data_IF_036505802800
#
_entry.id   IF_036505802800
#
_cell.length_a   1.000
_cell.length_b   1.000
_cell.length_c   1.000
_cell.angle_alpha   90.00
_cell.angle_beta   90.00
_cell.angle_gamma   90.00
#
_symmetry.space_group_name_H-M   'P 1'
#
loop_
_entity.id
_entity.type
_entity.pdbx_description
1 polymer ?
#
# COMPACT_ATOMS: atom_id res chain seq x y z
N UNK A 1 -1.80 4.30 -22.88
CA UNK A 1 -2.85 4.43 -23.74
C UNK A 1 -3.91 5.45 -22.97
N UNK A 2 -4.09 4.99 -21.88
CA UNK A 2 -5.12 5.85 -20.72
C UNK A 2 -4.94 7.36 -20.29
N UNK A 3 -3.90 7.75 -20.95
CA UNK A 3 -3.43 9.07 -20.72
C UNK A 3 -3.04 9.52 -18.89
N UNK A 4 -2.48 7.85 -18.88
CA UNK A 4 -1.28 8.47 -17.47
C UNK A 4 -0.34 9.06 -17.45
N UNK A 5 -0.02 9.70 -16.76
CA UNK A 5 0.65 10.87 -16.51
C UNK A 5 2.39 10.09 -15.89
N UNK A 6 2.01 9.10 -15.41
CA UNK A 6 3.74 8.29 -14.89
C UNK A 6 3.31 7.14 -14.62
N UNK A 7 3.86 6.20 -14.57
CA UNK A 7 3.60 4.54 -14.13
C UNK A 7 4.35 3.95 -13.47
N UNK A 8 4.30 2.99 -12.63
CA UNK A 8 5.27 2.14 -11.97
C UNK A 8 5.12 1.06 -12.46
N UNK A 9 6.37 -0.12 -12.78
CA UNK A 9 6.10 -1.61 -13.27
C UNK A 9 6.36 -2.35 -11.83
N UNK A 10 5.96 -2.98 -11.33
CA UNK A 10 6.46 -4.07 -10.37
C UNK A 10 7.34 -5.16 -10.96
N UNK A 11 8.71 -5.25 -10.20
CA UNK A 11 9.38 -6.46 -10.72
C UNK A 11 8.60 -7.96 -10.77
N UNK A 12 8.93 -8.69 -11.43
CA UNK A 12 8.10 -9.90 -11.54
C UNK A 12 8.06 -10.89 -10.40
N UNK A 13 9.07 -10.87 -9.95
CA UNK A 13 9.60 -11.48 -8.28
C UNK A 13 9.12 -10.48 -7.32
N UNK A 14 8.57 -9.50 -6.92
CA UNK A 14 8.05 -8.70 -6.21
C UNK A 14 6.88 -9.64 -5.40
N UNK A 15 6.39 -10.63 -5.87
CA UNK A 15 5.50 -11.09 -5.14
C UNK A 15 5.77 -12.69 -4.19
N UNK A 16 7.07 -12.49 -4.29
CA UNK A 16 7.99 -13.81 -4.08
C UNK A 16 9.13 -12.76 -2.98
N UNK A 17 9.66 -12.29 -3.08
CA UNK A 17 10.70 -11.61 -2.47
C UNK A 17 11.02 -9.75 -2.65
N UNK A 18 12.20 -9.25 -2.24
CA UNK A 18 13.00 -8.31 -3.02
C UNK A 18 13.22 -8.70 -4.46
N UNK A 19 12.99 -7.36 -5.04
CA UNK A 19 13.39 -7.47 -6.79
C UNK A 19 15.17 -7.68 -6.64
N UNK A 20 15.66 -8.81 -7.46
CA UNK A 20 16.84 -9.07 -8.21
C UNK A 20 17.14 -7.56 -9.14
N UNK A 21 18.48 -7.33 -9.45
CA UNK A 21 18.89 -6.32 -10.35
C UNK A 21 18.27 -6.61 -11.47
N UNK A 22 18.22 -7.65 -11.92
CA UNK A 22 17.93 -8.58 -13.43
C UNK A 22 16.31 -8.13 -13.18
N UNK A 23 15.14 -8.20 -12.24
CA UNK A 23 13.72 -8.16 -12.61
C UNK A 23 13.47 -6.70 -12.34
N UNK A 24 14.72 -5.98 -11.76
CA UNK A 24 14.10 -4.27 -11.52
C UNK A 24 14.50 -3.44 -13.04
N UNK A 25 15.82 -4.17 -13.42
CA UNK A 25 16.21 -3.70 -14.54
C UNK A 25 14.95 -4.14 -15.51
N UNK A 26 14.30 -5.35 -15.72
CA UNK A 26 13.14 -5.81 -16.61
C UNK A 26 12.12 -5.01 -16.88
N UNK A 27 11.72 -4.97 -15.02
CA UNK A 27 10.86 -3.69 -14.61
C UNK A 27 10.59 -2.13 -15.44
N UNK A 28 11.89 -1.05 -15.11
CA UNK A 28 12.52 -0.39 -16.02
C UNK A 28 12.38 -0.31 -17.24
N UNK A 29 13.29 -1.14 -18.10
CA UNK A 29 13.07 -1.82 -19.30
C UNK A 29 11.91 -1.48 -19.97
N UNK A 30 11.16 -2.17 -19.48
CA UNK A 30 9.83 -2.22 -19.90
C UNK A 30 9.05 -0.60 -20.26
N UNK A 31 9.25 0.16 -18.97
CA UNK A 31 8.78 1.61 -18.64
C UNK A 31 8.97 2.09 -20.19
N UNK A 32 10.60 2.47 -20.36
CA UNK A 32 11.29 3.10 -21.16
C UNK A 32 11.17 2.61 -22.61
N UNK A 33 10.65 1.02 -23.17
CA UNK A 33 10.60 0.51 -24.18
C UNK A 33 8.53 1.25 -24.82
N UNK A 34 8.22 1.03 -23.69
CA UNK A 34 6.98 2.18 -24.09
C UNK A 34 7.34 4.02 -23.81
N UNK A 35 7.97 4.11 -23.55
CA UNK A 35 7.89 5.66 -23.65
C UNK A 35 8.74 6.02 -24.99
N UNK A 36 9.49 5.23 -25.48
CA UNK A 36 10.69 5.64 -26.23
C UNK A 36 10.48 4.71 -27.58
N UNK A 37 9.91 3.67 -27.45
CA UNK A 37 9.53 2.89 -29.27
C UNK A 37 8.04 2.80 -29.51
N UNK A 38 7.52 2.69 -28.64
CA UNK A 38 6.20 2.56 -28.94
C UNK A 38 5.18 3.72 -29.82
N UNK A 39 5.19 4.71 -29.84
CA UNK A 39 5.15 5.87 -29.92
C UNK A 39 3.83 6.09 -29.24
N UNK A 40 3.58 5.93 -28.54
CA UNK A 40 2.45 6.18 -27.33
C UNK A 40 2.39 7.65 -26.64
N UNK A 41 3.55 7.79 -26.59
CA UNK A 41 3.57 9.05 -25.74
C UNK A 41 3.96 10.41 -26.99
N UNK A 42 4.12 10.48 -28.32
CA UNK A 42 3.93 11.46 -29.14
C UNK A 42 2.64 12.48 -29.28
N UNK A 43 1.23 11.54 -29.14
CA UNK A 43 0.19 12.34 -28.93
C UNK A 43 -0.63 12.29 -27.62
N UNK A 44 -1.22 13.33 -27.28
CA UNK A 44 -2.21 13.08 -25.87
C UNK A 44 -3.32 12.68 -26.40
N UNK A 45 -3.94 11.64 -25.21
CA UNK A 45 -4.84 10.74 -25.48
C UNK A 45 -5.10 10.31 -26.79
N UNK A 46 -4.42 9.53 -27.17
CA UNK A 46 -3.99 8.14 -28.66
C UNK A 46 -5.48 7.47 -28.72
N UNK A 47 -6.64 7.52 -27.92
CA UNK A 47 -7.54 6.19 -28.19
C UNK A 47 -8.81 7.21 -27.90
N UNK A 48 -8.73 8.90 -27.77
CA UNK A 48 -9.63 9.71 -28.08
C UNK A 48 -10.71 10.03 -29.22
N UNK A 49 -12.24 9.79 -29.09
CA UNK A 49 -13.21 9.47 -30.16
C UNK A 49 -13.13 8.07 -30.57
N UNK A 50 -12.92 7.33 -30.00
CA UNK A 50 -13.17 5.71 -30.26
C UNK A 50 -14.75 5.58 -29.41
N UNK A 51 -15.82 5.26 -30.17
CA UNK A 51 -16.84 5.58 -29.41
C UNK A 51 -17.05 4.37 -28.71
N UNK A 52 -16.30 3.21 -28.85
CA UNK A 52 -16.46 2.44 -27.73
C UNK A 52 -15.79 2.63 -26.35
N UNK A 53 -14.27 3.59 -26.30
CA UNK A 53 -13.75 4.07 -25.11
C UNK A 53 -14.39 4.51 -24.39
N UNK A 54 -14.97 5.87 -25.19
CA UNK A 54 -16.17 7.16 -24.65
C UNK A 54 -16.98 6.75 -23.95
N UNK A 55 -17.49 5.81 -24.52
CA UNK A 55 -18.97 4.83 -23.98
C UNK A 55 -18.94 4.23 -22.73
N UNK A 56 -17.63 3.83 -22.63
CA UNK A 56 -17.19 2.90 -21.28
C UNK A 56 -16.38 3.98 -20.26
N UNK A 57 -15.84 5.07 -20.72
CA UNK A 57 -15.47 5.87 -19.58
C UNK A 57 -16.62 6.41 -19.28
N UNK A 58 -17.78 7.03 -19.56
CA UNK A 58 -18.99 7.85 -19.36
C UNK A 58 -19.90 6.60 -18.05
N UNK A 59 -19.58 5.14 -18.46
CA UNK A 59 -20.31 3.86 -17.59
C UNK A 59 -19.67 4.23 -16.50
N UNK A 60 -18.20 3.87 -16.50
CA UNK A 60 -17.82 4.17 -15.00
C UNK A 60 -17.53 5.27 -14.71
N UNK A 61 -17.76 6.16 -15.04
CA UNK A 61 -18.01 7.43 -14.13
C UNK A 61 -19.26 7.64 -13.67
N UNK A 62 -20.09 7.19 -14.39
CA UNK A 62 -21.76 7.05 -13.46
C UNK A 62 -21.56 6.44 -12.42
N UNK A 63 -20.97 4.91 -12.61
CA UNK A 63 -20.88 3.95 -11.90
C UNK A 63 -19.88 4.05 -10.51
N UNK A 64 -18.82 4.92 -10.83
CA UNK A 64 -18.00 5.60 -9.55
C UNK A 64 -18.89 6.28 -9.02
N UNK A 65 -20.17 7.40 -9.75
CA UNK A 65 -20.53 8.03 -8.94
C UNK A 65 -21.96 7.75 -7.97
N UNK A 66 -21.84 6.81 -8.38
CA UNK A 66 -23.22 5.58 -7.48
C UNK A 66 -22.16 4.99 -6.24
N UNK A 67 -21.53 4.82 -6.41
CA UNK A 67 -20.06 4.30 -5.03
C UNK A 67 -20.07 5.45 -4.20
N UNK A 68 -19.73 6.58 -5.16
CA UNK A 68 -19.20 7.79 -4.05
C UNK A 68 -20.64 7.87 -3.41
N UNK A 69 -21.46 8.30 -3.75
CA UNK A 69 -22.85 9.07 -3.33
C UNK A 69 -23.33 7.44 -2.40
N UNK A 70 -23.37 6.62 -2.28
CA UNK A 70 -23.72 5.31 -1.38
C UNK A 70 -22.92 5.56 -0.15
N UNK A 71 -21.59 5.90 -0.04
CA UNK A 71 -20.62 5.89 0.96
C UNK A 71 -20.51 7.25 1.25
N UNK A 72 -20.81 8.58 0.90
CA UNK A 72 -21.36 9.40 1.16
C UNK A 72 -22.79 9.40 2.29
N UNK A 73 -23.79 8.62 1.59
CA UNK A 73 -25.30 8.21 2.39
C UNK A 73 -25.02 7.56 4.13
N UNK A 74 -23.55 6.83 3.73
CA UNK A 74 -23.45 5.58 5.06
C UNK A 74 -22.72 6.84 6.31
N UNK A 75 -21.91 7.91 6.10
CA UNK A 75 -21.77 9.01 6.56
C UNK A 75 -19.86 9.61 6.34
N UNK A 76 -19.81 8.55 4.96
CA UNK A 76 -18.31 8.37 4.16
C UNK A 76 -17.98 7.39 4.56
N UNK A 77 -16.05 7.82 4.49
CA UNK A 77 -15.49 6.89 3.79
C UNK A 77 -15.41 5.87 5.59
N UNK A 78 -15.18 6.86 6.41
CA UNK A 78 -14.28 6.09 7.55
C UNK A 78 -15.54 5.21 8.08
N UNK A 79 -16.92 5.97 8.34
CA UNK A 79 -18.15 5.25 8.77
C UNK A 79 -18.59 3.75 8.03
N UNK A 80 -18.22 4.14 6.32
CA UNK A 80 -18.36 2.94 5.35
C UNK A 80 -17.33 1.45 5.73
N UNK A 81 -16.12 2.00 6.04
CA UNK A 81 -15.40 1.08 6.24
C UNK A 81 -15.70 0.58 7.93
N UNK A 82 -16.26 1.23 8.68
CA UNK A 82 -16.44 0.59 10.21
C UNK A 82 -17.70 -0.40 10.26
N UNK A 83 -18.43 -0.30 9.05
CA UNK A 83 -20.00 -1.14 9.01
C UNK A 83 -19.41 -2.28 8.15
N UNK A 84 -18.33 -2.57 7.45
CA UNK A 84 -17.52 -3.56 6.87
C UNK A 84 -18.11 -3.47 5.15
N UNK A 85 -18.48 -2.02 5.07
CA UNK A 85 -19.03 -2.25 3.32
C UNK A 85 -18.10 -2.05 2.27
N UNK A 86 -17.18 -1.53 2.48
CA UNK A 86 -15.81 -1.78 1.16
C UNK A 86 -15.34 -3.32 1.29
N UNK A 87 -15.18 -3.91 2.61
CA UNK A 87 -14.48 -5.00 2.22
C UNK A 87 -15.77 -6.00 2.15
N UNK A 88 -16.89 -6.38 2.18
CA UNK A 88 -17.80 -6.95 1.87
C UNK A 88 -18.02 -6.66 0.61
N UNK A 89 -18.55 -5.74 -0.26
CA UNK A 89 -17.96 -5.73 -1.67
C UNK A 89 -16.89 -6.45 -2.49
N UNK A 90 -15.40 -5.92 -1.90
CA UNK A 90 -14.33 -6.73 -2.18
C UNK A 90 -14.24 -7.89 -2.25
N UNK A 91 -15.06 -8.34 -1.54
CA UNK A 91 -15.18 -10.00 -0.69
C UNK A 91 -16.03 -10.65 -1.54
N UNK A 92 -17.25 -10.51 -2.03
CA UNK A 92 -17.62 -10.62 -3.32
C UNK A 92 -17.50 -10.52 -4.46
N UNK A 93 -16.94 -9.66 -4.72
CA UNK A 93 -15.94 -9.56 -6.13
C UNK A 93 -15.34 -10.55 -6.23
N UNK A 94 -14.45 -10.79 -5.39
CA UNK A 94 -13.29 -12.02 -4.93
C UNK A 94 -13.59 -13.51 -5.53
N UNK A 95 -14.75 -13.60 -4.34
CA UNK A 95 -15.09 -14.64 -4.62
C UNK A 95 -16.48 -14.78 -6.06
N UNK A 96 -16.63 -14.20 -6.70
CA UNK A 96 -17.14 -14.25 -8.16
C UNK A 96 -15.89 -14.16 -9.16
N UNK A 97 -14.96 -13.75 -8.50
CA UNK A 97 -13.54 -14.12 -9.83
C UNK A 97 -12.80 -15.21 -9.69
N UNK A 98 -12.81 -15.48 -8.33
CA UNK A 98 -12.18 -16.75 -8.45
C UNK A 98 -12.78 -18.04 -8.99
N UNK A 99 -14.71 -17.63 -8.46
CA UNK A 99 -15.72 -18.84 -8.74
C UNK A 99 -15.49 -19.15 -10.31
N UNK A 100 -15.38 -17.73 -10.99
CA UNK A 100 -15.78 -17.51 -13.10
C UNK A 100 -14.18 -18.36 -13.36
N UNK A 101 -12.77 -18.23 -12.51
CA UNK A 101 -11.50 -18.89 -13.20
C UNK A 101 -12.16 -20.47 -12.60
N UNK A 102 -12.07 -20.80 -11.72
CA UNK A 102 -12.54 -22.32 -11.66
C UNK A 102 -13.56 -23.29 -12.44
N UNK A 103 -14.41 -22.20 -12.93
CA UNK A 103 -15.10 -22.91 -13.91
C UNK A 103 -15.15 -22.60 -15.16
N UNK A 104 -13.47 -21.93 -15.51
CA UNK A 104 -13.63 -21.76 -16.62
C UNK A 104 -14.47 -20.49 -17.67
N UNK A 105 -15.06 -19.86 -17.03
CA UNK A 105 -15.55 -18.58 -17.61
C UNK A 105 -14.70 -17.68 -17.89
N UNK A 106 -13.96 -17.54 -16.70
CA UNK A 106 -12.35 -16.45 -17.16
C UNK A 106 -11.54 -17.09 -17.25
N UNK A 107 -10.81 -16.65 -18.14
CA UNK A 107 -9.19 -17.21 -18.56
C UNK A 107 -7.95 -16.36 -18.17
N UNK A 108 -7.44 -17.09 -17.38
CA UNK A 108 -6.17 -16.08 -16.61
C UNK A 108 -4.89 -17.33 -17.07
N UNK A 109 -4.05 -16.95 -17.85
CA UNK A 109 -2.87 -17.17 -18.45
C UNK A 109 -1.71 -17.71 -17.64
N UNK A 110 -1.16 -18.74 -17.32
CA UNK A 110 0.04 -19.36 -16.09
C UNK A 110 -0.98 -19.60 -15.29
N UNK A 111 -2.55 -19.87 -15.20
CA UNK A 111 -3.25 -19.91 -14.17
C UNK A 111 -4.33 -21.38 -14.34
N UNK A 112 -5.07 -20.87 -15.36
CA UNK A 112 -5.96 -22.01 -15.40
C UNK A 112 -6.15 -22.01 -17.36
N UNK A 113 -5.49 -21.77 -18.02
CA UNK A 113 -4.55 -21.67 -20.03
C UNK A 113 -3.34 -21.68 -19.60
N UNK A 114 -2.63 -22.47 -20.27
CA UNK A 114 -1.78 -22.48 -20.78
C UNK A 114 -0.58 -22.35 -19.49
N UNK A 115 -0.92 -23.17 -18.36
CA UNK A 115 -0.13 -23.33 -17.04
C UNK A 115 0.80 -24.50 -17.50
N UNK A 116 2.15 -23.80 -16.89
CA UNK A 116 3.68 -24.33 -17.22
C UNK A 116 3.98 -24.73 -15.45
N UNK A 117 4.00 -26.54 -15.58
CA UNK A 117 3.93 -27.02 -14.19
C UNK A 117 5.52 -26.61 -14.15
N UNK A 118 7.02 -25.88 -14.64
CA UNK A 118 8.45 -25.76 -14.14
C UNK A 118 8.26 -25.05 -12.99
N UNK A 119 8.56 -25.10 -12.54
CA UNK A 119 8.52 -24.07 -10.92
C UNK A 119 9.84 -22.96 -11.05
N UNK A 120 9.33 -22.16 -10.91
CA UNK A 120 10.08 -20.46 -11.03
C UNK A 120 11.39 -20.84 -10.32
N UNK A 121 12.45 -20.72 -11.06
CA UNK A 121 13.45 -21.05 -10.03
C UNK A 121 13.50 -19.38 -9.33
N UNK A 122 13.48 -19.69 -8.44
CA UNK A 122 13.64 -18.68 -7.42
C UNK A 122 15.30 -18.39 -6.24
N UNK A 123 16.23 -18.68 -7.64
CA UNK A 123 17.46 -18.87 -7.29
C UNK A 123 18.61 -17.92 -7.11
N UNK A 124 17.75 -16.59 -7.21
CA UNK A 124 18.81 -15.38 -6.44
C UNK A 124 17.65 -14.45 -5.55
N UNK A 125 16.75 -15.04 -4.79
CA UNK A 125 16.08 -14.58 -3.90
C UNK A 125 16.91 -13.46 -2.76
N UNK A 126 16.73 -12.41 -2.34
CA UNK A 126 17.52 -11.47 -1.95
C UNK A 126 17.17 -11.85 -0.65
N UNK A 127 17.82 -12.24 0.57
CA UNK A 127 17.67 -12.67 1.71
C UNK A 127 17.86 -11.07 2.79
N UNK A 128 17.28 -10.68 3.18
CA UNK A 128 17.99 -9.60 4.40
C UNK A 128 19.12 -10.37 5.24
N UNK A 129 19.77 -9.39 5.48
CA UNK A 129 21.54 -9.77 6.29
C UNK A 129 20.54 -9.66 7.29
N UNK A 130 20.75 -10.26 8.36
CA UNK A 130 20.60 -10.46 9.74
C UNK A 130 21.28 -9.76 10.79
N UNK A 131 22.80 -9.38 9.92
CA UNK A 131 23.87 -8.42 11.07
C UNK A 131 23.19 -6.89 11.15
N UNK A 132 22.35 -7.09 9.38
CA UNK A 132 21.71 -5.14 9.97
C UNK A 132 20.95 -5.05 11.01
N UNK A 133 20.09 -6.43 11.72
CA UNK A 133 19.16 -5.76 12.81
C UNK A 133 20.02 -5.66 14.19
N UNK A 134 21.16 -6.83 14.05
CA UNK A 134 21.87 -6.60 15.59
C UNK A 134 22.53 -5.07 15.39
N UNK A 135 23.33 -4.74 14.20
CA UNK A 135 24.30 -3.65 14.43
C UNK A 135 23.28 -1.99 14.72
N UNK A 136 21.92 -2.46 14.45
CA UNK A 136 20.80 -1.26 14.40
C UNK A 136 20.61 -1.12 15.70
N UNK A 137 20.14 -2.81 16.51
CA UNK A 137 20.10 -3.52 18.00
C UNK A 137 20.91 -2.47 18.47
N UNK A 138 22.32 -2.90 18.57
CA UNK A 138 23.14 -2.49 19.09
C UNK A 138 23.04 -0.91 19.02
N UNK A 139 23.35 -0.23 17.99
CA UNK A 139 23.52 1.62 17.69
C UNK A 139 21.96 2.14 18.78
N UNK A 140 20.81 1.35 18.67
CA UNK A 140 19.62 2.27 19.47
C UNK A 140 20.09 1.61 21.08
N UNK A 141 20.49 0.42 21.35
CA UNK A 141 20.44 0.35 22.92
C UNK A 141 21.84 1.55 23.17
N UNK A 142 22.74 1.66 22.61
CA UNK A 142 24.03 2.48 23.02
C UNK A 142 23.44 3.87 23.25
N UNK A 143 22.55 4.21 22.06
CA UNK A 143 21.81 5.19 22.08
C UNK A 143 21.36 5.76 23.39
N UNK A 144 20.18 4.54 24.01
CA UNK A 144 18.88 4.78 24.98
C UNK A 144 20.53 4.85 26.12
N UNK A 145 21.64 4.33 26.11
CA UNK A 145 22.37 4.35 27.34
C UNK A 145 23.11 5.66 28.11
N UNK A 146 22.79 6.62 26.68
CA UNK A 146 23.31 7.57 27.13
C UNK A 146 23.11 8.99 26.81
N UNK A 147 21.40 9.00 26.16
CA UNK A 147 20.64 9.97 26.05
C UNK A 147 20.02 10.22 28.03
N UNK A 148 19.79 11.30 27.63
CA UNK A 148 19.31 12.18 29.31
C UNK A 148 17.38 11.37 29.29
N UNK A 149 17.66 10.58 30.05
CA UNK A 149 16.60 9.80 29.99
C UNK A 149 15.11 10.47 30.67
N UNK A 150 15.38 11.57 31.75
CA UNK A 150 14.55 12.33 32.03
C UNK A 150 14.18 13.39 31.01
N UNK A 151 14.64 13.68 30.12
CA UNK A 151 14.23 14.95 29.17
C UNK A 151 13.23 13.85 28.29
N UNK A 152 13.52 12.33 27.99
CA UNK A 152 12.99 11.78 27.04
C UNK A 152 11.05 11.46 28.01
N UNK A 153 11.79 10.91 29.54
CA UNK A 153 10.45 10.52 29.96
C UNK A 153 9.14 12.07 29.87
N UNK A 154 9.91 13.25 30.30
CA UNK A 154 8.89 14.25 30.40
C UNK A 154 8.63 14.93 28.81
N UNK A 155 9.22 14.79 27.59
CA UNK A 155 8.48 14.47 26.22
C UNK A 155 7.61 14.16 25.66
N UNK A 156 7.92 12.42 26.13
CA UNK A 156 6.84 11.39 26.42
C UNK A 156 5.62 11.94 26.98
N UNK A 157 5.52 12.47 28.32
CA UNK A 157 4.74 12.92 29.12
C UNK A 157 3.75 13.55 28.55
N UNK A 158 4.25 14.89 27.94
CA UNK A 158 4.08 16.31 27.15
C UNK A 158 3.27 15.47 26.03
N UNK A 159 3.49 14.82 25.30
CA UNK A 159 3.11 14.23 24.04
C UNK A 159 2.16 13.34 24.45
N UNK A 160 2.03 12.63 25.46
CA UNK A 160 0.48 11.99 26.21
C UNK A 160 -0.49 12.79 26.28
N UNK A 161 -0.49 14.14 27.34
CA UNK A 161 -1.43 14.60 27.35
C UNK A 161 -1.84 15.39 26.33
N UNK A 162 -0.72 16.15 25.05
CA UNK A 162 -1.51 16.16 23.65
C UNK A 162 -2.49 15.83 23.32
N UNK A 163 -2.02 14.65 22.88
CA UNK A 163 -2.79 13.52 22.23
C UNK A 163 -4.29 13.24 23.00
N UNK A 164 -4.24 13.51 24.27
CA UNK A 164 -5.80 13.33 24.84
C UNK A 164 -6.70 14.97 24.38
N UNK A 165 -5.99 15.64 23.69
CA UNK A 165 -7.01 16.92 23.53
C UNK A 165 -6.85 16.93 22.23
N UNK A 166 -7.52 17.94 21.41
CA UNK A 166 -7.29 18.51 19.70
C UNK A 166 -5.82 19.28 19.56
N UNK A 167 -4.92 19.24 20.36
CA UNK A 167 -3.45 19.82 19.81
C UNK A 167 -2.96 19.38 18.91
N UNK A 168 -2.12 19.97 18.24
CA UNK A 168 -1.16 19.68 16.69
C UNK A 168 -0.11 19.17 17.44
N UNK A 169 -0.36 17.66 17.17
CA UNK A 169 0.60 16.67 17.91
C UNK A 169 2.27 17.03 17.28
N UNK A 170 2.27 17.50 15.90
CA UNK A 170 3.92 17.68 15.28
C UNK A 170 4.77 18.32 16.33
N UNK A 171 4.80 19.46 16.72
CA UNK A 171 5.49 20.09 17.91
C UNK A 171 6.31 19.16 18.71
N UNK A 172 5.29 18.38 19.36
CA UNK A 172 5.65 17.35 20.60
C UNK A 172 6.36 16.17 20.32
N UNK A 173 5.97 15.52 18.75
CA UNK A 173 6.58 14.39 17.86
C UNK A 173 8.50 14.80 17.89
N UNK A 174 8.03 16.11 17.03
CA UNK A 174 9.81 17.01 17.21
C UNK A 174 10.53 16.75 18.42
N UNK A 175 10.03 17.39 19.77
CA UNK A 175 10.60 17.74 20.94
C UNK A 175 11.18 16.25 21.57
N UNK A 176 9.91 15.42 21.16
CA UNK A 176 10.39 13.69 21.86
C UNK A 176 11.45 13.24 20.80
N UNK A 177 11.83 13.91 19.27
CA UNK A 177 12.20 12.83 18.65
C UNK A 177 14.35 14.00 18.95
N UNK A 178 14.00 14.99 19.28
CA UNK A 178 14.79 15.82 19.86
C UNK A 178 15.82 15.13 21.22
N UNK A 179 14.83 14.53 22.02
CA UNK A 179 15.61 14.08 23.10
C UNK A 179 16.08 12.80 23.11
N UNK A 180 16.05 12.66 21.43
CA UNK A 180 16.06 10.50 21.35
C UNK A 180 15.09 9.67 21.48
N UNK A 181 13.83 9.96 22.36
CA UNK A 181 12.99 9.11 22.14
C UNK A 181 12.71 7.99 20.45
N UNK A 182 12.66 7.32 21.37
CA UNK A 182 12.75 6.32 19.92
C UNK A 182 11.20 6.05 19.08
N UNK A 183 11.07 5.55 17.72
CA UNK A 183 10.01 5.49 17.32
C UNK A 183 8.95 4.39 17.98
N UNK A 184 9.69 3.70 19.03
CA UNK A 184 8.46 2.53 19.58
C UNK A 184 7.61 2.78 20.98
N UNK A 185 8.98 3.79 21.74
CA UNK A 185 8.56 4.75 22.59
C UNK A 185 7.39 5.77 22.61
N UNK A 186 7.47 6.45 21.26
CA UNK A 186 6.67 7.40 20.64
C UNK A 186 5.58 6.96 20.44
N UNK A 187 5.41 5.35 19.79
CA UNK A 187 3.96 5.35 19.01
C UNK A 187 3.64 4.41 20.44
N UNK A 188 4.37 4.00 21.49
CA UNK A 188 3.86 2.84 22.70
C UNK A 188 2.71 3.89 23.37
N UNK A 189 3.16 6.07 23.84
CA UNK A 189 2.40 6.51 24.09
C UNK A 189 1.06 6.70 23.50
N UNK A 190 1.22 7.19 21.87
CA UNK A 190 0.01 7.10 21.48
C UNK A 190 -0.90 6.27 20.83
N UNK A 191 -0.58 4.97 21.13
CA UNK A 191 -1.15 3.71 21.13
C UNK A 191 -2.18 3.21 22.53
N UNK A 192 -1.27 3.90 23.54
CA UNK A 192 -2.00 4.08 25.28
C UNK A 192 -3.51 5.21 25.11
N UNK A 193 -3.00 5.95 24.77
CA UNK A 193 -4.11 7.09 24.10
C UNK A 193 -5.55 6.29 23.26
N UNK A 194 -5.03 6.37 21.60
CA UNK A 194 -5.62 6.16 20.75
C UNK A 194 -6.40 4.59 20.70
N UNK A 195 -5.15 3.88 21.26
CA UNK A 195 -5.82 2.25 21.53
C UNK A 195 -4.84 2.08 19.89
N UNK A 196 -5.72 0.46 19.16
CA UNK A 196 -5.00 0.29 17.75
C UNK A 196 -5.89 -0.25 17.06
N UNK A 197 -6.23 0.22 15.99
CA UNK A 197 -7.50 -0.49 14.80
C UNK A 197 -6.92 -1.82 14.88
N UNK A 198 -8.16 -2.25 15.04
CA UNK A 198 -8.85 -3.55 14.85
C UNK A 198 -9.50 -3.97 13.54
N UNK A 199 -9.33 -4.50 12.78
CA UNK A 199 -10.10 -5.06 11.32
C UNK A 199 -11.51 -5.67 12.24
N UNK A 200 -12.77 -4.89 11.98
CA UNK A 200 -14.05 -5.51 12.09
C UNK A 200 -14.04 -7.04 11.91
N UNK A 201 -14.01 -8.01 12.41
CA UNK A 201 -14.05 -9.48 12.09
C UNK A 201 -15.58 -10.20 11.61
N UNK A 202 -16.01 -9.90 10.02
CA UNK A 202 -17.29 -10.76 10.03
C UNK A 202 -17.21 -10.34 8.27
N UNK A 203 -16.21 -10.92 8.19
CA UNK A 203 -16.06 -11.01 6.41
C UNK A 203 -16.95 -12.14 5.89
N UNK A 204 -17.63 -12.74 6.50
CA UNK A 204 -18.22 -13.94 6.13
C UNK A 204 -19.54 -14.29 7.01
#
# INVERSE_FOLDING_TARGET
>A
LAGIQSMACCAYDEAIALPTEESATLALRTQQLIAYESGVADTIDPMAGSYYVEALTDKFEKEAYEYIQKIDAMGGAVAAIEQGYMQGEMAAHAYEYQTDIEKGKRTVIGVNKFADNKAVKTNDVITADLSVAERQIARVNEMKAHRDQQAVDSSLKALKEAAKGEANLMPYLIDAVKTYATLGEICGVLREVFGEYQQGGNLF
#
